data_IF_456637689360
#
_entry.id   IF_456637689360
#
_cell.length_a   1.000
_cell.length_b   1.000
_cell.length_c   1.000
_cell.angle_alpha   90.00
_cell.angle_beta   90.00
_cell.angle_gamma   90.00
#
_symmetry.space_group_name_H-M   'P 1'
#
loop_
_entity.id
_entity.type
_entity.pdbx_description
1 polymer ?
#
# COMPACT_ATOMS: atom_id res chain seq x y z
N UNK A 1 -26.96 -4.55 -12.99
CA UNK A 1 -25.87 -3.69 -13.12
C UNK A 1 -24.32 -3.77 -12.94
N UNK A 2 -23.31 -3.34 -13.31
CA UNK A 2 -21.96 -3.59 -13.57
C UNK A 2 -21.37 -3.52 -11.65
N UNK A 3 -20.95 -4.72 -11.58
CA UNK A 3 -20.29 -4.44 -10.11
C UNK A 3 -18.94 -3.18 -10.07
N UNK A 4 -19.58 -2.06 -9.47
CA UNK A 4 -18.73 -0.87 -9.30
C UNK A 4 -17.48 -1.04 -7.91
N UNK A 5 -16.21 -1.29 -7.63
CA UNK A 5 -15.20 -1.54 -6.37
C UNK A 5 -14.55 -0.31 -6.54
N UNK A 6 -14.37 0.26 -5.44
CA UNK A 6 -13.09 1.25 -4.73
C UNK A 6 -11.96 0.18 -4.67
N UNK A 7 -11.22 1.07 -6.00
CA UNK A 7 -9.95 0.07 -5.87
C UNK A 7 -8.55 0.87 -4.54
N UNK A 8 -8.56 0.96 -3.16
CA UNK A 8 -7.90 1.41 -2.42
C UNK A 8 -6.76 1.96 -2.25
N UNK A 9 -5.69 2.62 -2.81
CA UNK A 9 -3.96 2.40 -2.27
C UNK A 9 -3.87 2.29 -0.76
N UNK A 10 -2.65 2.21 -0.71
CA UNK A 10 -1.47 2.33 0.25
C UNK A 10 -0.39 2.88 0.50
N UNK A 11 0.20 2.83 1.96
CA UNK A 11 1.65 3.57 1.86
C UNK A 11 2.16 2.41 2.80
N UNK A 12 3.55 2.37 2.67
CA UNK A 12 4.60 1.85 3.48
C UNK A 12 4.98 2.51 4.86
N UNK A 13 4.62 2.17 6.32
CA UNK A 13 4.62 3.00 6.87
C UNK A 13 5.95 2.69 7.68
N UNK A 14 6.70 1.50 7.44
CA UNK A 14 8.18 1.09 7.51
C UNK A 14 8.35 0.09 6.08
N UNK A 15 9.54 -0.21 5.91
CA UNK A 15 10.30 -1.28 4.82
C UNK A 15 11.53 -1.48 5.25
N UNK A 16 11.64 -2.76 5.53
CA UNK A 16 13.17 -3.53 5.72
C UNK A 16 13.56 -3.75 4.61
N UNK A 17 15.34 -4.11 4.29
CA UNK A 17 15.28 -4.84 2.78
C UNK A 17 16.07 -5.93 3.40
N UNK A 18 16.28 -7.25 3.05
CA UNK A 18 17.49 -7.90 3.70
C UNK A 18 17.94 -8.41 2.78
N UNK A 19 18.39 -9.63 3.03
CA UNK A 19 19.52 -10.62 2.15
C UNK A 19 18.47 -10.65 0.79
N UNK A 20 19.63 -11.29 -0.36
CA UNK A 20 18.62 -11.55 -1.52
C UNK A 20 18.67 -13.34 -1.30
N UNK A 21 17.02 -13.36 -1.71
CA UNK A 21 17.19 -15.00 -1.64
C UNK A 21 17.30 -15.62 -2.83
N UNK A 22 17.36 -17.03 -3.11
CA UNK A 22 17.77 -17.93 -4.09
C UNK A 22 16.64 -17.23 -5.07
N UNK A 23 15.35 -16.93 -5.04
CA UNK A 23 14.66 -17.07 -6.46
C UNK A 23 14.92 -15.49 -6.46
N UNK A 24 15.93 -14.61 -6.53
CA UNK A 24 16.67 -13.40 -6.95
C UNK A 24 15.51 -12.32 -6.41
N UNK A 25 14.71 -12.53 -5.76
CA UNK A 25 14.18 -11.19 -4.78
C UNK A 25 14.87 -11.28 -3.25
N UNK A 26 15.14 -10.00 -2.78
CA UNK A 26 15.18 -9.19 -1.38
C UNK A 26 14.31 -9.95 -0.77
N UNK A 27 14.44 -10.26 0.81
CA UNK A 27 13.64 -10.75 1.93
C UNK A 27 13.12 -9.40 1.90
N UNK A 28 11.65 -9.37 2.57
CA UNK A 28 11.70 -7.85 2.76
C UNK A 28 10.61 -8.30 4.30
N UNK A 29 10.34 -7.01 5.06
CA UNK A 29 9.49 -7.01 6.18
C UNK A 29 9.31 -5.32 5.82
N UNK A 30 7.49 -5.54 6.04
CA UNK A 30 7.43 -4.25 5.82
C UNK A 30 5.68 -4.01 6.54
N UNK A 31 5.39 -2.61 7.44
CA UNK A 31 4.26 -2.03 7.66
C UNK A 31 3.30 -1.87 6.51
N UNK A 32 2.44 -2.30 5.90
CA UNK A 32 1.01 -1.47 4.81
C UNK A 32 0.44 -0.82 5.85
N UNK A 33 -0.36 0.26 5.76
CA UNK A 33 -1.25 0.66 5.73
C UNK A 33 -2.40 0.85 4.86
N UNK A 34 -3.89 1.11 4.34
CA UNK A 34 -4.31 1.28 3.17
C UNK A 34 -4.98 2.33 3.53
N UNK A 35 -5.23 3.38 2.22
CA UNK A 35 -5.65 4.86 2.84
C UNK A 35 -6.95 5.18 1.80
N UNK A 36 -7.67 5.74 1.92
CA UNK A 36 -9.31 5.85 1.44
C UNK A 36 -8.96 6.29 0.34
N UNK A 37 -7.75 6.78 -0.63
CA UNK A 37 -7.51 7.47 -2.05
C UNK A 37 -7.92 6.07 -2.63
N UNK A 38 -8.71 6.08 -4.04
CA UNK A 38 -9.18 5.30 -4.69
C UNK A 38 -8.97 5.23 -5.74
N UNK A 39 -8.74 4.45 -6.93
CA UNK A 39 -9.46 4.35 -8.05
C UNK A 39 -11.13 3.46 -8.30
N UNK A 40 -11.32 3.78 -9.52
CA UNK A 40 -12.71 2.63 -9.42
C UNK A 40 -12.48 1.78 -10.25
N UNK A 41 -13.07 0.32 -10.47
CA UNK A 41 -12.82 -0.67 -11.13
C UNK A 41 -14.71 -0.97 -11.52
N UNK A 42 -14.68 -1.10 -12.52
CA UNK A 42 -16.33 -1.64 -13.01
C UNK A 42 -16.12 -3.10 -13.46
N UNK A 43 -16.69 -4.21 -12.88
CA UNK A 43 -16.22 -5.42 -13.98
C UNK A 43 -17.96 -5.67 -14.30
N UNK A 44 -18.14 -6.16 -15.51
CA UNK A 44 -19.32 -7.15 -15.88
C UNK A 44 -18.77 -8.11 -16.68
N UNK A 45 -19.51 -9.14 -15.82
CA UNK A 45 -19.26 -10.70 -16.14
C UNK A 45 -20.81 -11.77 -16.65
N UNK A 46 -20.72 -12.10 -17.65
CA UNK A 46 -21.66 -13.06 -18.27
C UNK A 46 -20.95 -14.40 -18.39
N UNK A 47 -21.45 -15.96 -17.98
CA UNK A 47 -20.86 -17.18 -18.34
C UNK A 47 -20.88 -17.17 -20.05
N UNK A 48 -20.32 -17.70 -20.19
CA UNK A 48 -20.16 -18.15 -21.92
C UNK A 48 -19.35 -19.28 -21.93
N UNK A 49 -19.91 -20.04 -23.49
CA UNK A 49 -18.87 -20.97 -24.03
C UNK A 49 -17.28 -20.69 -24.12
N UNK A 50 -16.71 -19.86 -24.21
CA UNK A 50 -15.02 -19.68 -24.22
C UNK A 50 -15.04 -18.15 -23.28
N UNK A 51 -13.62 -17.75 -22.55
CA UNK A 51 -13.62 -16.86 -22.11
C UNK A 51 -12.92 -16.03 -22.83
N UNK A 52 -13.69 -14.79 -22.79
CA UNK A 52 -13.26 -13.43 -23.07
C UNK A 52 -13.02 -12.75 -22.57
N UNK A 53 -11.32 -11.47 -22.24
CA UNK A 53 -11.33 -10.57 -21.42
C UNK A 53 -11.62 -9.05 -22.40
N UNK A 54 -11.79 -7.96 -22.14
CA UNK A 54 -11.65 -6.91 -22.38
C UNK A 54 -11.18 -5.90 -21.10
N UNK A 55 -10.19 -5.21 -21.55
CA UNK A 55 -10.27 -3.85 -20.00
C UNK A 55 -10.26 -2.70 -21.07
N UNK A 56 -10.56 -1.24 -20.67
CA UNK A 56 -10.72 -0.28 -20.79
C UNK A 56 -10.23 0.93 -19.36
N UNK A 57 -9.65 2.19 -19.68
CA UNK A 57 -9.45 2.76 -18.92
C UNK A 57 -9.70 4.59 -19.39
N UNK A 58 -10.11 5.32 -18.17
CA UNK A 58 -9.65 6.41 -18.50
C UNK A 58 -8.62 7.19 -18.82
N UNK A 59 -7.53 6.32 -18.30
CA UNK A 59 -6.10 6.82 -18.35
C UNK A 59 -5.50 6.44 -19.69
N UNK A 60 -4.50 7.02 -20.92
CA UNK A 60 -4.19 6.55 -21.87
C UNK A 60 -3.43 5.92 -21.88
N UNK A 61 -2.50 5.89 -20.90
CA UNK A 61 -1.24 4.90 -21.25
C UNK A 61 -1.31 3.77 -19.79
N UNK A 62 -2.75 3.52 -19.48
CA UNK A 62 -2.83 2.39 -18.65
C UNK A 62 -2.97 1.09 -19.23
N UNK A 63 -2.16 -0.22 -19.45
CA UNK A 63 -2.26 -1.13 -20.41
C UNK A 63 -3.71 -1.72 -20.49
N UNK A 64 -4.15 -1.85 -21.50
CA UNK A 64 -5.45 -2.48 -21.83
C UNK A 64 -5.71 -4.32 -22.17
N UNK A 65 -4.54 -4.94 -22.21
CA UNK A 65 -3.98 -6.26 -22.25
C UNK A 65 -3.49 -6.88 -21.25
N UNK A 66 -3.04 -8.17 -21.63
CA UNK A 66 -2.78 -9.36 -20.41
C UNK A 66 -1.12 -9.02 -19.63
N UNK A 67 -1.01 -7.96 -19.68
CA UNK A 67 -0.03 -7.21 -19.10
C UNK A 67 -0.43 -6.40 -18.24
N UNK A 68 -1.82 -5.89 -17.95
CA UNK A 68 -2.55 -5.55 -16.77
C UNK A 68 -2.78 -6.13 -15.58
N UNK A 69 -2.45 -6.00 -14.09
CA UNK A 69 -2.61 -6.72 -13.36
C UNK A 69 -4.38 -7.40 -13.12
N UNK A 70 -5.02 -6.20 -13.30
CA UNK A 70 -6.39 -6.12 -13.00
C UNK A 70 -6.99 -7.33 -14.32
N UNK A 71 -6.35 -7.72 -15.51
CA UNK A 71 -6.65 -8.98 -16.41
C UNK A 71 -5.90 -10.10 -16.00
N UNK A 72 -4.28 -10.26 -15.80
CA UNK A 72 -4.01 -11.25 -15.25
C UNK A 72 -5.16 -11.52 -13.86
N UNK A 73 -5.44 -10.77 -12.88
CA UNK A 73 -5.63 -11.60 -12.07
C UNK A 73 -7.70 -12.08 -11.98
N UNK A 74 -7.93 -11.49 -13.11
CA UNK A 74 -9.47 -12.17 -13.32
C UNK A 74 -9.19 -13.30 -14.26
N UNK A 75 -8.26 -13.60 -15.69
CA UNK A 75 -8.16 -14.69 -16.34
C UNK A 75 -7.67 -15.90 -14.90
N UNK A 76 -6.47 -16.02 -14.49
CA UNK A 76 -6.50 -16.74 -13.60
C UNK A 76 -7.19 -16.85 -12.60
N UNK A 77 -8.41 -16.25 -12.15
CA UNK A 77 -9.89 -16.59 -11.66
C UNK A 77 -10.85 -17.25 -11.92
N UNK A 78 -10.63 -17.27 -13.61
CA UNK A 78 -12.11 -18.26 -14.14
C UNK A 78 -11.23 -19.43 -14.16
N UNK A 79 -10.04 -19.35 -14.66
CA UNK A 79 -9.25 -20.49 -14.93
C UNK A 79 -9.02 -21.70 -13.11
N UNK A 80 -8.95 -20.99 -12.17
CA UNK A 80 -9.08 -21.51 -11.07
C UNK A 80 -10.66 -21.90 -10.73
N UNK A 81 -11.37 -21.07 -10.94
CA UNK A 81 -12.79 -21.97 -10.79
C UNK A 81 -13.30 -22.67 -11.44
N UNK A 82 -12.64 -22.94 -12.91
CA UNK A 82 -13.07 -23.83 -13.77
C UNK A 82 -13.99 -23.20 -15.29
N UNK A 83 -14.18 -22.32 -14.90
CA UNK A 83 -15.38 -20.87 -15.75
C UNK A 83 -14.91 -20.86 -16.93
N UNK A 84 -15.94 -20.20 -18.15
CA UNK A 84 -15.62 -19.41 -18.66
C UNK A 84 -16.63 -18.28 -18.65
N UNK A 85 -16.32 -16.69 -19.53
CA UNK A 85 -17.00 -16.37 -18.86
C UNK A 85 -16.40 -14.69 -20.41
N UNK A 86 -17.81 -14.09 -20.38
CA UNK A 86 -16.99 -12.62 -21.42
C UNK A 86 -16.51 -11.74 -19.96
N UNK A 87 -15.87 -11.25 -20.15
CA UNK A 87 -15.51 -9.94 -18.68
C UNK A 87 -15.42 -8.64 -19.63
N UNK A 88 -16.05 -7.58 -18.96
CA UNK A 88 -15.66 -6.35 -19.21
C UNK A 88 -15.21 -5.45 -17.70
N UNK A 89 -13.77 -5.18 -17.80
CA UNK A 89 -13.12 -4.64 -16.82
C UNK A 89 -12.60 -3.12 -17.09
N UNK A 90 -13.53 -2.22 -16.54
CA UNK A 90 -13.41 -0.49 -17.04
C UNK A 90 -12.50 0.10 -15.43
N UNK A 91 -11.81 0.61 -15.89
CA UNK A 91 -10.74 1.18 -14.83
C UNK A 91 -10.80 3.07 -14.72
N UNK A 92 -11.65 3.42 -13.70
CA UNK A 92 -11.30 4.86 -14.00
C UNK A 92 -10.32 5.13 -12.90
N UNK A 93 -9.66 6.02 -13.73
CA UNK A 93 -7.92 6.12 -12.79
C UNK A 93 -7.94 7.61 -12.31
N UNK A 94 -7.86 7.69 -11.34
CA UNK A 94 -7.73 8.37 -9.89
C UNK A 94 -6.16 8.79 -9.80
N UNK A 95 -5.30 7.74 -9.43
CA UNK A 95 -4.51 7.64 -8.95
C UNK A 95 -3.04 8.03 -9.60
N UNK A 96 -1.96 7.73 -9.81
CA UNK A 96 -1.06 8.03 -10.48
C UNK A 96 -0.94 6.32 -10.63
N UNK A 97 -0.02 6.10 -12.02
CA UNK A 97 0.15 4.98 -12.21
C UNK A 97 1.31 4.23 -12.05
N UNK A 98 2.31 4.98 -11.05
CA UNK A 98 3.68 4.56 -10.60
C UNK A 98 4.04 5.33 -9.53
N UNK A 99 4.49 5.24 -7.97
CA UNK A 99 5.23 6.01 -7.16
C UNK A 99 4.58 5.46 -6.22
N UNK A 100 4.82 3.86 -5.75
CA UNK A 100 4.52 3.22 -4.51
C UNK A 100 3.65 3.01 -3.49
N UNK A 101 2.32 3.52 -4.04
CA UNK A 101 0.79 3.27 -4.03
C UNK A 101 0.57 1.88 -4.21
N UNK A 102 0.47 1.40 -5.02
CA UNK A 102 0.49 0.13 -4.73
C UNK A 102 -1.11 -0.22 -5.97
N UNK A 103 -1.36 1.19 -6.86
CA UNK A 103 -2.88 1.06 -7.41
C UNK A 103 -2.77 -0.12 -8.42
N UNK A 104 -1.85 -0.35 -9.24
CA UNK A 104 -1.86 -1.64 -9.94
C UNK A 104 -2.69 -3.02 -9.42
N UNK A 105 -1.86 -3.46 -8.26
CA UNK A 105 -2.29 -3.69 -7.05
C UNK A 105 -3.65 -4.14 -6.17
N UNK A 106 -4.09 -3.22 -6.17
CA UNK A 106 -5.31 -2.63 -5.77
C UNK A 106 -6.38 -2.81 -6.68
N UNK A 107 -6.33 -2.53 -8.20
CA UNK A 107 -7.16 -2.69 -9.55
C UNK A 107 -6.97 -4.27 -9.54
N UNK A 108 -6.31 -4.86 -9.16
CA UNK A 108 -6.43 -6.46 -9.43
C UNK A 108 -7.37 -7.15 -8.26
N UNK A 109 -6.92 -6.87 -7.10
CA UNK A 109 -8.26 -7.18 -6.28
C UNK A 109 -9.24 -6.88 -6.39
N UNK A 110 -9.33 -5.74 -6.86
CA UNK A 110 -11.14 -4.92 -7.02
C UNK A 110 -11.56 -5.54 -8.28
N UNK A 111 -11.07 -5.74 -9.20
CA UNK A 111 -11.17 -6.91 -10.39
C UNK A 111 -11.52 -8.14 -10.02
N UNK A 112 -10.94 -8.81 -8.89
CA UNK A 112 -11.50 -9.49 -8.39
C UNK A 112 -12.97 -10.34 -7.63
N UNK A 113 -13.02 -8.95 -6.98
CA UNK A 113 -13.98 -8.88 -5.86
C UNK A 113 -15.18 -8.47 -7.08
N UNK A 114 -15.18 -7.63 -8.33
CA UNK A 114 -16.28 -7.89 -8.88
C UNK A 114 -16.58 -8.55 -10.05
N UNK A 115 -15.80 -9.94 -9.99
CA UNK A 115 -15.55 -11.06 -10.65
C UNK A 115 -16.49 -11.99 -10.40
N UNK A 116 -16.04 -11.61 -8.63
CA UNK A 116 -17.07 -13.07 -8.12
C UNK A 116 -18.56 -12.47 -8.02
N UNK A 117 -18.48 -11.22 -7.67
CA UNK A 117 -20.07 -10.71 -7.26
C UNK A 117 -21.13 -11.01 -8.47
N UNK A 118 -20.40 -10.70 -10.09
CA UNK A 118 -21.16 -10.50 -10.92
C UNK A 118 -21.02 -12.43 -11.34
N UNK A 119 -20.35 -13.24 -11.12
CA UNK A 119 -20.67 -14.64 -11.38
C UNK A 119 -20.98 -15.17 -10.32
N UNK A 120 -21.47 -14.83 -9.09
CA UNK A 120 -21.83 -15.30 -8.10
C UNK A 120 -21.35 -16.73 -7.33
N UNK A 121 -20.04 -16.15 -7.66
CA UNK A 121 -19.08 -17.47 -7.02
C UNK A 121 -17.48 -17.21 -6.35
N UNK A 122 -17.25 -17.85 -5.70
CA UNK A 122 -16.50 -17.07 -4.99
C UNK A 122 -15.36 -18.14 -4.39
N UNK A 123 -13.43 -17.66 -4.63
CA UNK A 123 -12.58 -18.45 -4.40
C UNK A 123 -12.26 -19.08 -3.14
N UNK A 124 -11.77 -20.16 -2.60
CA UNK A 124 -11.27 -20.37 -1.07
C UNK A 124 -10.45 -18.95 -0.76
N UNK A 125 -10.60 -18.62 1.11
CA UNK A 125 -9.60 -17.50 1.15
C UNK A 125 -8.11 -17.80 0.65
N UNK A 126 -7.58 -19.02 0.58
CA UNK A 126 -6.00 -19.48 0.32
C UNK A 126 -6.45 -19.42 -0.86
N UNK A 127 -7.13 -20.09 -1.89
CA UNK A 127 -6.63 -19.76 -2.96
C UNK A 127 -6.42 -18.32 -3.46
N UNK A 128 -7.34 -17.19 -3.13
CA UNK A 128 -7.50 -16.18 -3.10
C UNK A 128 -5.49 -15.47 -3.34
N UNK A 129 -5.47 -16.00 -2.25
CA UNK A 129 -4.22 -15.65 -1.13
C UNK A 129 -2.68 -15.88 -2.22
N UNK A 130 -3.14 -17.22 -2.51
CA UNK A 130 -1.90 -17.99 -3.17
C UNK A 130 -1.98 -17.20 -5.07
N UNK A 131 -3.10 -17.09 -5.08
CA UNK A 131 -3.78 -16.27 -6.65
C UNK A 131 -2.69 -14.71 -6.57
N UNK A 132 -3.06 -14.07 -5.63
CA UNK A 132 -2.47 -12.46 -5.43
C UNK A 132 -1.15 -12.64 -5.07
N UNK A 133 -0.44 -13.39 -4.56
CA UNK A 133 0.53 -13.78 -4.37
C UNK A 133 1.78 -13.76 -6.36
N UNK A 134 1.20 -14.64 -6.60
CA UNK A 134 1.49 -14.59 -8.20
C UNK A 134 1.27 -13.83 -9.08
N UNK A 135 0.15 -12.80 -8.82
CA UNK A 135 0.60 -11.63 -9.29
C UNK A 135 1.46 -10.76 -9.26
N UNK A 136 1.58 -10.72 -7.60
CA UNK A 136 2.44 -9.00 -7.30
C UNK A 136 2.26 -9.28 -5.79
N UNK A 137 3.56 -8.93 -5.13
CA UNK A 137 3.60 -8.66 -3.82
C UNK A 137 2.88 -8.07 -3.23
N UNK A 138 2.41 -6.80 -3.39
CA UNK A 138 1.40 -6.32 -2.89
C UNK A 138 0.09 -6.25 -3.05
N UNK A 139 -0.04 -7.15 -3.97
CA UNK A 139 -1.62 -7.70 -4.41
C UNK A 139 -2.41 -8.47 -3.01
N UNK A 140 -1.74 -9.03 -1.77
CA UNK A 140 -2.28 -9.83 -0.66
C UNK A 140 -2.80 -8.70 -0.20
N UNK A 141 -2.19 -7.96 0.33
CA UNK A 141 -2.26 -7.02 1.23
C UNK A 141 -3.51 -6.25 1.10
N UNK A 142 -4.00 -6.14 -0.46
CA UNK A 142 -5.41 -5.49 -0.45
C UNK A 142 -6.86 -6.71 -0.38
N UNK A 143 -6.57 -7.89 -0.39
CA UNK A 143 -7.39 -8.80 0.64
C UNK A 143 -7.70 -8.55 1.95
N UNK A 144 -6.85 -8.24 2.54
CA UNK A 144 -6.91 -7.67 4.12
C UNK A 144 -7.57 -6.42 4.11
N UNK A 145 -6.79 -5.71 3.48
CA UNK A 145 -7.41 -3.98 4.43
C UNK A 145 -6.61 -3.81 5.52
N UNK A 146 -6.72 -2.34 5.73
CA UNK A 146 -6.16 -1.77 7.16
C UNK A 146 -4.87 -1.95 7.41
N UNK A 147 -4.51 -2.28 8.39
CA UNK A 147 -2.83 -2.39 8.37
C UNK A 147 -2.68 -3.77 8.26
N UNK A 148 -1.23 -3.91 8.04
CA UNK A 148 -0.76 -5.42 7.54
C UNK A 148 0.41 -5.20 7.63
N UNK A 149 0.61 -6.15 8.37
CA UNK A 149 2.36 -6.70 8.24
C UNK A 149 2.54 -7.50 6.79
N UNK A 150 4.25 -6.85 5.97
CA UNK A 150 4.47 -8.10 4.71
C UNK A 150 5.47 -8.34 5.01
N UNK A 151 5.91 -9.93 5.25
CA UNK A 151 6.81 -10.53 4.90
C UNK A 151 7.34 -11.00 3.98
N UNK A 152 8.57 -12.00 4.02
CA UNK A 152 8.68 -12.79 2.09
C UNK A 152 9.55 -11.51 1.10
N UNK A 153 8.96 -11.60 0.04
CA UNK A 153 8.80 -10.38 -0.81
C UNK A 153 7.75 -9.40 -0.58
N UNK A 154 7.00 -9.29 0.65
CA UNK A 154 5.85 -8.57 0.84
C UNK A 154 4.54 -9.21 1.14
N UNK A 155 4.66 -10.53 0.10
CA UNK A 155 3.28 -11.18 -0.47
C UNK A 155 2.77 -12.27 0.90
N UNK A 156 3.73 -12.55 1.86
CA UNK A 156 3.29 -13.12 3.12
C UNK A 156 2.65 -12.03 3.76
N UNK A 157 1.43 -11.83 3.95
CA UNK A 157 0.51 -10.93 4.58
C UNK A 157 -0.20 -11.86 6.22
N UNK A 158 0.13 -11.02 7.36
CA UNK A 158 -0.92 -10.85 8.40
C UNK A 158 -1.21 -9.62 8.71
N UNK A 159 -2.67 -9.70 9.02
CA UNK A 159 -3.24 -8.73 9.86
C UNK A 159 -2.48 -7.82 11.01
N UNK A 160 -2.84 -6.28 10.86
CA UNK A 160 -2.25 -5.90 12.39
C UNK A 160 -3.25 -5.47 12.96
N UNK A 161 -3.25 -5.27 14.23
CA UNK A 161 -4.61 -4.61 15.26
C UNK A 161 -4.54 -3.22 14.38
N UNK A 162 -6.03 -2.65 13.96
CA UNK A 162 -6.25 -1.70 13.23
C UNK A 162 -5.97 -0.28 13.98
N UNK A 163 -5.49 0.65 13.43
CA UNK A 163 -5.02 2.40 13.85
C UNK A 163 -6.06 2.99 13.63
N UNK A 164 -6.37 4.07 14.56
CA UNK A 164 -7.56 5.18 14.32
C UNK A 164 -6.98 5.51 12.61
N UNK A 165 -8.30 6.30 11.88
CA UNK A 165 -8.29 7.19 10.87
C UNK A 165 -7.49 8.28 11.13
N UNK A 166 -6.12 8.19 10.89
CA UNK A 166 -5.07 9.74 10.20
C UNK A 166 -5.68 10.30 9.16
N UNK A 167 -5.38 11.81 9.04
CA UNK A 167 -5.27 12.45 8.10
C UNK A 167 -4.11 12.17 7.53
N UNK A 168 -3.43 12.48 6.09
CA UNK A 168 -2.97 11.67 5.28
C UNK A 168 -2.39 12.77 4.31
N UNK A 169 -1.19 13.17 4.14
CA UNK A 169 -0.96 13.93 2.64
C UNK A 169 0.30 13.26 1.75
N UNK A 170 -0.43 12.38 0.67
CA UNK A 170 0.44 12.51 0.03
C UNK A 170 1.16 13.55 -1.47
N UNK A 171 2.41 13.41 -1.08
CA UNK A 171 3.36 14.29 -2.48
C UNK A 171 3.56 13.37 -3.39
N UNK A 172 3.35 13.94 -4.73
CA UNK A 172 3.74 13.11 -5.85
C UNK A 172 4.32 14.04 -6.76
N UNK A 173 5.43 13.64 -6.62
CA UNK A 173 6.79 14.36 -7.26
C UNK A 173 6.66 13.87 -8.61
N UNK A 174 7.16 15.09 -9.60
CA UNK A 174 7.58 14.65 -11.38
C UNK A 174 8.88 13.87 -11.25
N UNK A 175 9.45 13.51 -9.96
CA UNK A 175 10.54 12.40 -10.49
C UNK A 175 10.07 11.03 -10.29
N UNK A 176 10.72 10.25 -11.36
CA UNK A 176 10.13 8.82 -11.39
C UNK A 176 11.60 7.83 -10.34
N UNK A 177 11.39 6.81 -10.03
CA UNK A 177 12.27 6.26 -9.00
C UNK A 177 11.73 4.73 -9.86
N UNK A 178 12.70 4.11 -10.09
CA UNK A 178 13.49 3.03 -10.81
C UNK A 178 13.35 1.68 -9.77
N UNK A 179 12.54 1.33 -9.04
CA UNK A 179 12.55 0.00 -8.17
C UNK A 179 13.47 -0.82 -8.56
N UNK A 180 13.52 -1.17 -9.56
CA UNK A 180 15.03 -2.23 -10.19
C UNK A 180 16.33 -2.08 -9.72
N UNK A 181 16.58 -0.25 -10.27
CA UNK A 181 17.78 0.41 -9.76
C UNK A 181 17.74 0.76 -8.36
N UNK A 182 16.89 0.79 -7.51
CA UNK A 182 16.47 1.00 -5.82
C UNK A 182 17.50 -0.35 -5.62
N UNK A 183 17.02 -1.64 -5.92
CA UNK A 183 17.51 -2.35 -5.10
C UNK A 183 18.80 -3.05 -5.41
N UNK A 184 19.42 -2.56 -6.80
CA UNK A 184 20.35 -2.61 -6.73
C UNK A 184 21.77 -1.57 -6.30
N UNK A 185 21.58 -0.48 -6.31
CA UNK A 185 21.76 0.43 -4.97
C UNK A 185 22.00 0.33 -3.66
N UNK A 186 20.94 -0.52 -3.57
CA UNK A 186 20.79 -1.11 -2.22
C UNK A 186 21.76 -2.03 -1.85
N UNK A 187 22.22 -3.28 -3.25
CA UNK A 187 23.16 -4.12 -3.09
C UNK A 187 24.31 -3.69 -2.85
N UNK A 188 24.46 -2.56 -3.91
CA UNK A 188 25.80 -2.24 -3.78
C UNK A 188 26.39 -1.26 -2.20
N UNK A 189 24.82 -0.71 -1.64
CA UNK A 189 25.37 0.17 -0.32
C UNK A 189 25.55 -0.91 0.83
N UNK A 190 25.20 -1.64 0.91
CA UNK A 190 25.32 -3.16 1.93
C UNK A 190 26.82 -3.99 1.63
N UNK A 191 27.15 -3.54 0.35
CA UNK A 191 28.56 -5.10 -0.10
C UNK A 191 29.46 -4.34 0.79
N UNK A 192 29.84 -2.77 0.46
CA UNK A 192 30.66 -1.69 0.59
C UNK A 192 30.54 -0.98 2.17
N UNK A 193 29.47 -1.52 3.34
CA UNK A 193 29.39 -0.98 4.45
C UNK A 193 29.71 -2.28 5.30
N UNK A 194 31.19 -1.46 6.22
CA UNK A 194 32.27 -2.50 7.05
C UNK A 194 30.92 -1.95 8.31
N UNK A 195 30.12 -0.66 8.47
CA UNK A 195 29.76 -0.43 9.70
C UNK A 195 28.40 -0.23 10.07
N UNK A 196 27.08 -0.34 8.95
CA UNK A 196 26.11 -0.38 9.39
C UNK A 196 25.46 -1.86 8.85
N UNK A 197 24.98 -2.29 9.46
CA UNK A 197 24.49 -3.33 10.32
C UNK A 197 23.84 -4.20 9.20
N UNK A 198 24.04 -5.84 9.35
CA UNK A 198 23.88 -7.05 8.35
C UNK A 198 22.06 -6.41 7.86
N UNK A 199 21.60 -6.78 6.74
CA UNK A 199 20.46 -6.71 5.88
C UNK A 199 19.69 -7.64 7.13
N UNK A 200 19.82 -8.54 7.79
CA UNK A 200 19.89 -9.30 8.25
C UNK A 200 18.96 -8.20 9.44
N UNK A 201 19.94 -7.48 10.14
CA UNK A 201 19.53 -6.74 11.68
C UNK A 201 18.17 -5.86 11.45
N UNK A 202 17.94 -5.24 9.76
CA UNK A 202 17.30 -4.01 9.62
C UNK A 202 15.72 -5.39 9.72
N UNK A 203 15.89 -6.36 9.41
CA UNK A 203 14.18 -7.35 9.42
C UNK A 203 14.56 -7.67 10.62
N UNK A 204 15.44 -7.70 11.71
CA UNK A 204 15.30 -8.30 12.87
C UNK A 204 14.64 -6.62 13.72
N UNK A 205 15.20 -5.81 13.41
CA UNK A 205 14.83 -4.37 14.07
C UNK A 205 13.36 -4.42 13.91
N UNK A 206 13.07 -4.14 12.45
CA UNK A 206 11.74 -4.04 12.16
C UNK A 206 10.50 -4.94 12.91
N UNK A 207 10.46 -5.94 12.77
CA UNK A 207 10.29 -7.08 13.39
C UNK A 207 9.97 -7.09 14.87
N UNK A 208 11.23 -6.56 15.54
CA UNK A 208 11.32 -6.41 17.24
C UNK A 208 10.21 -4.39 17.34
N UNK A 209 10.24 -3.85 16.27
CA UNK A 209 9.10 -2.85 16.39
C UNK A 209 8.05 -3.20 16.18
N UNK A 210 7.29 -3.98 15.54
CA UNK A 210 6.28 -4.46 15.32
C UNK A 210 5.71 -4.85 16.58
N UNK A 211 6.98 -5.93 17.09
CA UNK A 211 6.12 -6.61 17.88
C UNK A 211 6.08 -5.74 19.49
N UNK A 212 7.15 -5.14 19.52
CA UNK A 212 6.75 -4.32 20.61
C UNK A 212 5.66 -3.25 20.70
N UNK A 213 5.13 -2.73 19.11
CA UNK A 213 4.09 -1.69 18.91
C UNK A 213 2.70 -2.43 19.56
N UNK A 214 2.70 -3.97 18.94
CA UNK A 214 1.53 -4.62 18.97
C UNK A 214 1.38 -5.75 20.10
N UNK A 215 2.19 -5.91 20.33
CA UNK A 215 2.20 -6.82 21.70
C UNK A 215 2.36 -6.80 23.30
N UNK A 216 2.35 -5.08 23.40
CA UNK A 216 2.00 -4.99 24.74
C UNK A 216 0.55 -5.06 25.31
N UNK A 217 0.65 -5.80 25.69
CA UNK A 217 -1.16 -5.39 26.24
C UNK A 217 -2.15 -4.89 26.74
N UNK A 218 -1.39 -3.52 26.95
CA UNK A 218 -1.61 -1.99 26.98
C UNK A 218 -2.20 -1.32 25.62
N UNK A 219 -1.59 -1.51 24.96
CA UNK A 219 -1.38 -1.54 23.98
C UNK A 219 -2.49 -1.99 22.84
N UNK A 220 -2.72 -3.86 22.99
CA UNK A 220 -3.71 -4.32 22.30
C UNK A 220 -5.22 -4.03 22.73
N UNK A 221 -5.09 -2.85 23.61
CA UNK A 221 -6.73 -2.99 24.25
C UNK A 221 -7.33 -4.27 25.49
N UNK A 222 -6.48 -4.86 25.36
CA UNK A 222 -7.01 -6.59 25.93
C UNK A 222 -7.36 -6.04 27.59
N UNK A 223 -6.64 -5.36 28.07
CA UNK A 223 -6.65 -4.80 29.64
C UNK A 223 -7.11 -3.53 30.14
N UNK A 224 -7.62 -2.74 28.88
CA UNK A 224 -8.03 -1.52 29.66
C UNK A 224 -9.51 -1.56 30.66
N UNK A 225 -9.03 -1.50 31.67
CA UNK A 225 -9.98 -2.03 33.28
C UNK A 225 -10.12 -0.13 33.55
N UNK A 226 -9.45 0.30 33.50
CA UNK A 226 -9.59 1.63 33.27
C UNK A 226 -9.69 2.61 31.98
N UNK A 227 -10.18 3.85 31.70
CA UNK A 227 -10.55 5.08 30.88
C UNK A 227 -9.55 5.61 30.49
N UNK A 228 -7.96 4.96 30.84
CA UNK A 228 -6.27 5.77 30.64
C UNK A 228 -6.47 5.41 29.05
N UNK A 229 -6.77 5.97 28.06
CA UNK A 229 -5.95 5.87 26.63
C UNK A 229 -5.34 4.83 26.49
N UNK A 230 -5.67 3.76 26.09
CA UNK A 230 -4.72 2.45 25.14
C UNK A 230 -3.69 3.46 24.37
N UNK A 231 -2.21 3.09 24.40
CA UNK A 231 -1.31 3.74 23.74
C UNK A 231 -1.98 3.81 22.04
N UNK A 232 -2.35 4.55 21.48
CA UNK A 232 -2.41 4.41 20.10
C UNK A 232 -1.10 3.25 19.30
N UNK A 233 -1.41 2.51 18.56
CA UNK A 233 -0.57 1.47 17.69
C UNK A 233 0.33 2.62 17.39
N UNK A 234 -0.14 3.39 15.91
CA UNK A 234 0.18 3.84 15.22
C UNK A 234 1.92 5.26 16.18
N UNK A 235 1.19 5.59 17.18
CA UNK A 235 2.02 6.45 18.07
C UNK A 235 3.39 5.40 18.63
N UNK A 236 3.02 4.58 18.83
CA UNK A 236 3.82 3.29 19.44
C UNK A 236 4.94 3.09 18.57
N UNK A 237 4.38 2.64 17.23
CA UNK A 237 5.24 2.04 16.25
C UNK A 237 6.28 2.91 15.56
N UNK A 238 5.81 4.20 15.66
CA UNK A 238 6.65 5.68 15.27
C UNK A 238 7.56 5.80 16.20
N UNK A 239 6.79 5.74 17.85
CA UNK A 239 8.26 5.96 18.84
C UNK A 239 9.33 4.82 18.69
N UNK A 240 9.29 3.36 17.59
CA UNK A 240 10.40 2.64 17.33
C UNK A 240 11.43 3.45 16.51
N UNK A 241 11.51 4.08 16.04
CA UNK A 241 12.11 4.70 15.29
C UNK A 241 12.02 3.70 13.66
N UNK A 242 10.67 3.53 12.94
CA UNK A 242 10.10 2.85 11.63
C UNK A 242 10.63 3.60 10.71
N UNK A 243 11.69 3.08 9.50
CA UNK A 243 12.09 3.60 8.68
C UNK A 243 12.15 2.39 7.56
N UNK A 244 11.99 3.30 6.45
CA UNK A 244 12.06 2.80 5.10
C UNK A 244 13.37 2.86 4.23
N UNK A 245 14.02 1.51 4.33
CA UNK A 245 15.59 1.62 4.04
C UNK A 245 15.71 1.77 2.67
N UNK A 246 14.56 1.84 1.47
CA UNK A 246 14.81 2.74 0.20
C UNK A 246 15.63 3.65 0.71
N UNK A 247 15.16 5.12 1.12
CA UNK A 247 15.45 6.41 2.13
C UNK A 247 16.80 6.50 2.11
N UNK A 248 17.32 5.19 2.07
CA UNK A 248 19.41 5.72 2.43
C UNK A 248 20.41 5.54 1.31
N UNK A 249 18.77 4.50 0.19
CA UNK A 249 19.96 4.45 -1.53
C UNK A 249 19.01 6.08 -2.19
N UNK A 250 17.84 6.14 -2.56
CA UNK A 250 16.50 7.28 -2.93
C UNK A 250 17.17 8.42 -2.69
N UNK A 251 17.57 9.04 -1.52
CA UNK A 251 17.66 10.38 -1.47
C UNK A 251 19.19 11.02 -1.39
N UNK A 252 19.79 10.14 -1.67
CA UNK A 252 21.04 10.71 -1.82
C UNK A 252 21.14 10.41 -3.56
N UNK A 253 20.14 9.78 -4.32
CA UNK A 253 20.22 10.11 -5.65
C UNK A 253 19.39 11.05 -6.25
N UNK A 254 18.20 11.41 -5.76
CA UNK A 254 17.43 12.42 -5.23
C UNK A 254 16.66 13.34 -4.27
N UNK A 255 17.63 14.18 -4.35
CA UNK A 255 17.82 15.21 -3.17
C UNK A 255 16.78 15.86 -2.96
N UNK A 256 15.72 16.16 -3.90
CA UNK A 256 14.48 16.81 -3.89
C UNK A 256 13.35 15.66 -3.13
N UNK A 257 13.59 14.75 -3.16
CA UNK A 257 12.53 13.61 -2.52
C UNK A 257 12.85 13.68 -1.27
N UNK A 258 14.00 13.80 -0.79
CA UNK A 258 14.87 14.07 0.87
C UNK A 258 14.02 15.55 1.21
N UNK A 259 14.33 16.62 0.60
CA UNK A 259 13.33 17.79 0.75
C UNK A 259 12.47 17.50 1.07
N UNK A 260 11.45 17.06 0.17
CA UNK A 260 9.31 17.35 0.22
C UNK A 260 9.39 16.55 1.96
N UNK A 261 10.63 15.40 2.02
CA UNK A 261 10.16 14.53 3.46
C UNK A 261 10.07 15.78 4.29
N UNK A 262 11.52 16.78 4.67
CA UNK A 262 11.24 17.45 5.22
C UNK A 262 10.02 19.01 5.45
N UNK A 263 9.64 18.95 4.19
CA UNK A 263 8.28 20.00 3.95
C UNK A 263 7.23 18.88 4.69
N UNK A 264 7.30 17.68 4.56
CA UNK A 264 5.80 17.17 5.11
C UNK A 264 6.00 17.08 6.54
N UNK A 265 7.20 16.77 7.22
CA UNK A 265 7.52 16.81 8.61
C UNK A 265 6.80 17.67 9.09
N UNK A 266 7.46 18.94 8.36
CA UNK A 266 7.13 20.67 9.42
C UNK A 266 8.39 20.74 10.27
N UNK A 267 8.03 21.62 11.06
CA UNK A 267 8.61 22.39 12.18
C UNK A 267 9.02 21.93 13.45
N UNK A 268 9.65 21.68 14.11
CA UNK A 268 9.84 20.39 15.13
C UNK A 268 8.99 21.39 16.67
N UNK A 269 8.42 22.54 16.43
CA UNK A 269 7.85 22.83 17.30
C UNK A 269 6.13 23.02 17.42
N UNK A 270 5.99 22.50 15.81
CA UNK A 270 4.31 23.22 15.34
C UNK A 270 3.18 22.25 15.47
N UNK A 271 1.86 22.12 15.80
CA UNK A 271 0.76 21.90 15.91
C UNK A 271 0.41 20.73 14.84
N UNK A 272 1.59 21.63 13.81
CA UNK A 272 1.22 20.92 12.27
C UNK A 272 2.35 20.37 12.02
N UNK A 273 3.00 19.66 13.08
CA UNK A 273 3.96 18.58 12.20
C UNK A 273 3.58 17.18 12.08
N UNK A 274 4.08 16.73 11.05
CA UNK A 274 3.96 15.34 11.06
C UNK A 274 4.22 14.20 12.18
N UNK A 275 3.12 13.47 12.29
CA UNK A 275 3.30 12.06 13.20
C UNK A 275 5.02 11.16 12.77
N UNK A 276 4.27 10.92 11.62
CA UNK A 276 5.35 10.71 10.40
C UNK A 276 5.26 10.62 9.25
N UNK A 277 6.32 10.44 8.52
CA UNK A 277 6.87 10.94 7.13
C UNK A 277 7.64 9.90 6.68
N UNK A 278 7.45 9.60 5.57
CA UNK A 278 8.40 9.28 4.82
C UNK A 278 8.36 8.62 3.51
N UNK A 279 9.03 7.73 2.44
CA UNK A 279 8.55 7.22 1.11
C UNK A 279 8.39 6.29 1.37
N UNK A 280 7.15 6.09 0.36
CA UNK A 280 6.21 4.97 -0.13
C UNK A 280 6.93 3.70 -0.83
N UNK A 281 6.97 3.03 -0.52
CA UNK A 281 7.90 1.81 -1.18
C UNK A 281 9.57 2.29 -1.69
N UNK A 282 9.49 2.12 -3.00
CA UNK A 282 10.43 2.31 -3.58
C UNK A 282 11.05 4.25 -4.27
N UNK A 283 9.65 4.45 -3.78
CA UNK A 283 9.42 5.92 -4.12
C UNK A 283 8.82 5.78 -5.63
N UNK A 284 8.08 7.40 -6.04
CA UNK A 284 8.46 8.41 -5.69
C UNK A 284 7.76 9.07 -4.77
N UNK A 285 6.54 8.58 -4.62
CA UNK A 285 5.96 9.20 -3.47
C UNK A 285 6.45 9.08 -2.49
N UNK A 286 6.20 10.28 -1.37
CA UNK A 286 6.13 10.60 -0.40
C UNK A 286 4.57 10.87 0.73
N UNK A 287 4.53 10.20 1.89
CA UNK A 287 3.43 11.06 2.90
C UNK A 287 4.07 11.34 4.27
N UNK A 288 2.97 12.02 4.40
CA UNK A 288 2.72 12.32 5.94
C UNK A 288 1.70 12.43 6.67
N UNK A 289 1.54 11.61 7.98
CA UNK A 289 0.65 11.41 8.73
C UNK A 289 0.29 12.62 9.77
N UNK A 290 -0.78 12.55 9.86
CA UNK A 290 -1.22 14.13 10.89
C UNK A 290 -2.44 14.10 11.80
N UNK A 291 -2.33 14.40 13.01
CA UNK A 291 -3.43 14.35 14.33
C UNK A 291 -4.94 15.16 14.09
N UNK A 292 -4.73 16.23 12.72
CA UNK A 292 -5.58 16.99 12.63
C UNK A 292 -5.80 17.50 11.17
N UNK A 293 -7.11 17.52 10.61
CA UNK A 293 -7.25 17.69 9.19
C UNK A 293 -6.49 19.49 9.05
N UNK A 294 -6.35 20.02 9.62
CA UNK A 294 -5.86 21.11 9.82
C UNK A 294 -4.15 21.12 9.60
N UNK A 295 -3.54 20.38 10.34
CA UNK A 295 -2.13 19.96 10.52
C UNK A 295 -1.76 19.46 9.05
N UNK A 296 -2.43 18.60 8.41
CA UNK A 296 -2.58 18.34 6.46
C UNK A 296 -2.32 19.11 5.71
N UNK A 297 -3.72 19.63 5.58
CA UNK A 297 -3.75 21.23 4.92
C UNK A 297 -2.80 21.88 5.02
N UNK A 298 -2.65 22.54 6.00
CA UNK A 298 -1.10 23.32 6.13
C UNK A 298 0.01 22.80 5.70
N UNK A 299 0.17 21.35 5.70
CA UNK A 299 1.49 20.31 5.12
C UNK A 299 1.52 20.62 3.41
N UNK A 300 0.13 20.21 3.11
CA UNK A 300 -0.27 20.48 1.32
C UNK A 300 -0.12 21.99 0.95
N UNK A 301 -0.59 22.69 1.61
CA UNK A 301 -0.24 24.48 0.98
C UNK A 301 1.41 24.74 2.05
N UNK A 302 2.30 23.91 2.36
CA UNK A 302 3.52 23.83 2.37
C UNK A 302 4.37 23.21 0.79
N UNK A 303 3.89 21.84 0.55
CA UNK A 303 3.95 21.28 -0.74
C UNK A 303 3.53 21.97 -1.58
N UNK A 304 2.79 22.34 -2.06
CA UNK A 304 2.44 23.58 -3.11
C UNK A 304 3.17 24.67 -3.51
N UNK A 305 3.51 25.55 -2.10
CA UNK A 305 4.60 26.77 -2.24
C UNK A 305 6.22 26.23 -2.78
N UNK A 306 5.97 25.24 -3.00
CA UNK A 306 7.02 24.70 -3.26
C UNK A 306 6.89 23.14 -4.98
N UNK A 307 6.10 24.44 -5.46
CA UNK A 307 5.90 23.35 -6.51
C UNK A 307 5.21 21.91 -6.40
N UNK A 308 5.03 21.47 -5.37
CA UNK A 308 5.32 19.93 -5.66
C UNK A 308 3.70 19.35 -5.64
N UNK A 309 3.35 18.51 -6.39
CA UNK A 309 1.64 18.09 -6.63
C UNK A 309 1.35 17.31 -4.49
N UNK A 310 0.33 17.69 -4.35
CA UNK A 310 -0.04 16.92 -3.18
C UNK A 310 -1.57 16.56 -3.39
N UNK A 311 -1.99 15.78 -1.95
CA UNK A 311 -3.35 15.49 -2.17
C UNK A 311 -3.63 14.85 -0.69
N UNK A 312 -4.54 15.18 -0.27
CA UNK A 312 -4.91 14.93 1.23
C UNK A 312 -5.88 13.56 1.24
N UNK A 313 -5.50 12.54 2.35
CA UNK A 313 -6.35 11.89 2.63
C UNK A 313 -6.43 11.34 3.55
N UNK A 314 -6.92 9.98 4.19
CA UNK A 314 -6.51 9.63 5.10
C UNK A 314 -6.18 8.27 5.44
N UNK A 315 -5.54 7.43 6.33
CA UNK A 315 -5.65 6.17 6.59
C UNK A 315 -6.70 5.38 6.41
N UNK A 316 -6.93 4.15 6.41
CA UNK A 316 -8.08 3.33 6.09
C UNK A 316 -8.65 2.20 7.25
N UNK A 317 -8.74 2.14 8.68
CA UNK A 317 -9.01 0.61 9.38
C UNK A 317 -9.56 0.06 8.50
N UNK A 318 -9.39 -1.59 8.81
CA UNK A 318 -9.70 -2.67 7.94
C UNK A 318 -10.98 -2.44 8.04
N UNK A 319 -12.15 -2.59 8.71
CA UNK A 319 -13.85 -2.37 8.77
C UNK A 319 -14.37 -1.21 7.86
N UNK A 320 -13.64 0.08 7.85
CA UNK A 320 -13.89 1.21 7.10
C UNK A 320 -13.30 0.57 5.41
N UNK A 321 -12.33 -0.50 5.21
CA UNK A 321 -11.67 -0.22 3.74
C UNK A 321 -12.85 -0.81 3.62
N UNK A 322 -13.22 -2.30 3.96
CA UNK A 322 -14.46 -3.28 3.78
C UNK A 322 -15.67 -2.81 3.55
N UNK A 323 -16.00 -1.83 4.11
CA UNK A 323 -17.51 -1.33 4.40
C UNK A 323 -17.53 -0.19 3.16
N UNK A 324 -16.40 0.33 2.88
CA UNK A 324 -16.27 1.55 1.74
C UNK A 324 -16.08 1.02 0.30
N UNK A 325 -15.12 -0.62 0.14
CA UNK A 325 -14.90 -0.96 -1.16
C UNK A 325 -15.80 -1.13 -2.13
N UNK A 326 -16.97 -1.51 -1.86
CA UNK A 326 -18.60 -1.85 -2.83
C UNK A 326 -18.98 -0.56 -2.49
N UNK A 327 -19.55 0.28 -3.76
CA UNK A 327 -20.46 0.94 -3.34
C UNK A 327 -21.95 0.39 -3.08
N UNK A 328 -22.73 1.15 -2.25
CA UNK A 328 -24.07 0.63 -2.06
C UNK A 328 -24.68 0.81 -3.67
N UNK A 329 -25.81 -0.09 -3.72
CA UNK A 329 -26.75 0.45 -4.63
C UNK A 329 -27.33 1.78 -4.42
N UNK A 330 -27.18 2.71 -4.58
CA UNK A 330 -28.68 3.62 -4.63
C UNK A 330 -28.22 4.85 -3.56
N UNK A 331 -26.82 5.45 -3.88
CA UNK A 331 -26.40 6.80 -3.04
C UNK A 331 -25.91 7.82 -3.80
#
# INVERSE_FOLDING_TARGET
MPTRVRSHTKINLGLAIGPLRPDGFHQLTTVYQTLSLHDWVTVEAHPAAATRITLSSTHPRLPTDATNTAWRMVERSLERLGLSAQVHIHIDKQLPLQGGLGAGSANAVAALIGLEQELNRRLPPPDRLGLAAGIGSDVPLFLLGGAVAGVGRGEEVFPLPDMPSYPCVLALPATGVSTPQAYRDWDALTQTSLTGGTPSDTLTRLSRSIAAAFGDPHSSGVFSLREDRAEDPLLALVRTGIENDFERVVFPQYPSLGEIKRILVGGPSTEDAAIHAGLSGSGSALFGLYRTLGAATAALERLERHGVTGLVTRTLPRSDYWRTMMMADGT
#
